data_IF_580921723865
#
_entry.id   IF_580921723865
#
_cell.length_a   1.000
_cell.length_b   1.000
_cell.length_c   1.000
_cell.angle_alpha   90.00
_cell.angle_beta   90.00
_cell.angle_gamma   90.00
#
_symmetry.space_group_name_H-M   'P 1'
#
loop_
_entity.id
_entity.type
_entity.pdbx_description
1 polymer ?
#
# COMPACT_ATOMS: atom_id res chain seq x y z
N UNK A 1 35.17 -51.92 -9.61
CA UNK A 1 36.26 -53.04 -8.16
C UNK A 1 36.64 -52.13 -7.51
N UNK A 2 35.82 -52.16 -6.36
CA UNK A 2 35.91 -52.83 -5.03
C UNK A 2 37.56 -52.40 -4.36
N UNK A 3 37.86 -52.09 -2.57
CA UNK A 3 36.52 -52.36 -1.97
C UNK A 3 36.59 -51.34 -0.76
N UNK A 4 35.91 -51.19 -0.19
CA UNK A 4 35.96 -50.43 1.40
C UNK A 4 36.54 -51.16 2.42
N UNK A 5 37.62 -50.70 3.26
CA UNK A 5 37.95 -51.54 4.60
C UNK A 5 37.77 -50.09 5.21
N UNK A 6 36.53 -51.45 6.41
CA UNK A 6 36.05 -50.92 7.76
C UNK A 6 36.99 -51.33 8.61
N UNK A 7 38.05 -50.64 9.62
CA UNK A 7 38.31 -51.08 10.81
C UNK A 7 38.58 -50.24 11.92
N UNK A 8 37.94 -49.92 13.00
CA UNK A 8 37.81 -49.65 14.26
C UNK A 8 38.50 -50.62 14.95
N UNK A 9 39.62 -49.95 15.90
CA UNK A 9 39.46 -50.44 17.41
C UNK A 9 40.15 -49.80 18.31
N UNK A 10 40.26 -49.21 19.63
CA UNK A 10 41.15 -48.74 20.66
C UNK A 10 42.64 -48.79 20.81
N UNK A 11 42.93 -47.59 21.17
CA UNK A 11 44.06 -47.99 22.15
C UNK A 11 43.76 -46.46 23.46
N UNK A 12 44.07 -46.86 24.79
CA UNK A 12 44.28 -46.06 25.61
C UNK A 12 45.58 -46.20 26.65
N UNK A 13 45.45 -44.76 26.94
CA UNK A 13 46.41 -44.33 27.71
C UNK A 13 46.11 -42.61 27.90
N UNK A 14 45.90 -42.37 28.91
CA UNK A 14 46.56 -42.25 30.78
C UNK A 14 47.62 -40.97 30.91
N UNK A 15 46.67 -39.87 31.68
CA UNK A 15 48.12 -39.66 32.43
C UNK A 15 48.66 -38.32 31.94
N UNK A 16 48.78 -36.38 32.44
CA UNK A 16 49.27 -36.09 33.53
C UNK A 16 48.66 -34.74 33.64
N UNK A 17 48.06 -34.38 34.56
CA UNK A 17 48.32 -33.08 35.13
C UNK A 17 48.64 -32.00 34.71
N UNK A 18 48.09 -30.77 35.03
CA UNK A 18 47.94 -29.54 36.06
C UNK A 18 46.87 -28.69 36.29
N UNK A 19 46.69 -28.42 37.79
CA UNK A 19 46.08 -27.78 38.86
C UNK A 19 45.47 -26.37 38.42
N UNK A 20 43.82 -26.26 38.32
CA UNK A 20 43.57 -25.37 39.52
C UNK A 20 41.96 -25.46 39.92
N UNK A 21 41.68 -24.92 41.17
CA UNK A 21 40.34 -25.33 41.96
C UNK A 21 39.43 -24.37 41.13
N UNK A 22 38.14 -24.88 41.56
CA UNK A 22 37.21 -24.75 41.92
C UNK A 22 36.10 -23.45 41.24
N UNK A 23 34.60 -23.10 41.13
CA UNK A 23 33.66 -23.57 42.27
C UNK A 23 32.35 -23.75 41.26
N UNK A 24 31.67 -24.78 41.67
CA UNK A 24 30.34 -25.49 40.70
C UNK A 24 29.63 -24.58 40.85
N UNK A 25 28.32 -24.39 40.46
CA UNK A 25 27.10 -24.36 39.96
C UNK A 25 26.74 -23.44 38.34
N UNK A 26 25.01 -23.55 38.40
CA UNK A 26 24.27 -22.84 37.82
C UNK A 26 24.27 -23.38 35.79
N UNK A 27 23.32 -24.40 36.20
CA UNK A 27 23.22 -25.38 34.64
C UNK A 27 21.52 -25.75 34.83
N UNK A 28 20.95 -24.71 35.28
CA UNK A 28 19.11 -25.03 35.93
C UNK A 28 18.35 -23.09 35.49
N UNK A 29 18.87 -22.55 35.33
CA UNK A 29 18.19 -21.17 35.34
C UNK A 29 17.47 -20.74 33.60
N UNK A 30 17.51 -21.33 32.97
CA UNK A 30 17.21 -21.28 31.59
C UNK A 30 16.01 -21.37 31.15
N UNK A 31 15.23 -21.48 32.29
CA UNK A 31 13.54 -21.80 32.08
C UNK A 31 13.09 -20.89 33.28
N UNK A 32 12.59 -19.79 33.41
CA UNK A 32 12.32 -19.13 34.31
C UNK A 32 11.77 -17.90 33.61
N UNK A 33 10.84 -17.41 32.99
CA UNK A 33 10.52 -16.04 32.06
C UNK A 33 10.95 -14.89 33.35
N UNK A 34 11.64 -13.96 32.88
CA UNK A 34 11.91 -12.65 33.61
C UNK A 34 10.60 -11.86 33.68
N UNK A 35 10.37 -12.21 35.31
CA UNK A 35 8.98 -11.20 35.91
C UNK A 35 9.54 -9.69 35.17
N UNK A 36 10.92 -9.15 35.33
CA UNK A 36 11.14 -7.74 35.20
C UNK A 36 11.72 -7.43 33.84
N UNK A 37 11.55 -8.45 32.83
CA UNK A 37 12.03 -7.75 31.45
C UNK A 37 11.45 -6.55 31.25
N UNK A 38 11.89 -5.37 30.76
CA UNK A 38 11.09 -3.91 30.23
C UNK A 38 10.32 -4.95 29.53
N UNK A 39 8.83 -4.65 29.92
CA UNK A 39 7.95 -4.65 29.10
C UNK A 39 8.05 -4.12 27.42
N UNK A 40 8.31 -4.97 26.80
CA UNK A 40 8.56 -4.45 25.38
C UNK A 40 7.85 -3.53 24.87
N UNK A 41 7.88 -2.41 24.16
CA UNK A 41 6.88 -1.40 23.72
C UNK A 41 5.84 -2.01 22.59
N UNK A 42 4.71 -1.89 23.39
CA UNK A 42 3.75 -2.38 22.98
C UNK A 42 3.81 -1.80 21.64
N UNK A 43 3.70 -2.68 20.80
CA UNK A 43 4.11 -2.39 19.45
C UNK A 43 2.43 -1.75 18.87
N UNK A 44 2.03 -0.65 18.65
CA UNK A 44 0.93 -0.32 18.80
C UNK A 44 0.44 -0.61 17.51
N UNK A 45 -0.35 -1.55 17.11
CA UNK A 45 -1.00 -2.05 16.09
C UNK A 45 -1.55 -0.75 15.85
N UNK A 46 -0.94 0.36 15.21
CA UNK A 46 -1.79 1.23 14.31
C UNK A 46 -3.18 1.22 13.62
N UNK A 47 -3.94 1.24 13.78
CA UNK A 47 -5.65 1.15 13.15
C UNK A 47 -5.22 2.26 11.39
N UNK A 48 -4.60 1.58 10.26
CA UNK A 48 -4.42 3.53 9.13
C UNK A 48 -5.52 3.42 8.67
N UNK A 49 -6.72 2.76 8.93
CA UNK A 49 -8.17 3.43 8.74
C UNK A 49 -8.16 4.71 10.10
N UNK A 50 -8.30 4.45 11.53
CA UNK A 50 -8.42 5.25 12.61
C UNK A 50 -7.34 6.89 12.00
N UNK A 51 -6.17 6.32 11.34
CA UNK A 51 -5.23 7.57 10.80
C UNK A 51 -5.55 8.44 9.89
N UNK A 52 -6.16 7.58 9.15
CA UNK A 52 -7.07 8.26 7.90
C UNK A 52 -7.53 9.24 7.95
N UNK A 53 -8.83 9.02 9.05
CA UNK A 53 -10.14 9.42 9.34
C UNK A 53 -8.94 10.62 10.26
N UNK A 54 -8.20 10.33 10.71
CA UNK A 54 -8.13 11.72 11.52
C UNK A 54 -6.91 13.11 11.15
N UNK A 55 -5.89 12.59 10.05
CA UNK A 55 -5.56 13.11 9.16
C UNK A 55 -6.59 13.91 8.07
N UNK A 56 -7.78 13.22 8.11
CA UNK A 56 -8.67 13.93 6.84
C UNK A 56 -9.16 15.09 7.91
N UNK A 57 -9.21 14.77 9.31
CA UNK A 57 -9.78 15.77 10.49
C UNK A 57 -9.26 17.05 10.31
N UNK A 58 -7.62 16.71 10.88
CA UNK A 58 -6.99 17.61 10.70
C UNK A 58 -6.70 18.29 9.43
N UNK A 59 -6.63 18.11 8.26
CA UNK A 59 -6.86 18.53 6.90
C UNK A 59 -7.76 19.16 6.80
N UNK A 60 -9.44 19.29 7.51
CA UNK A 60 -10.40 19.72 7.65
C UNK A 60 -11.58 19.54 6.08
N UNK A 61 -10.93 17.88 5.78
CA UNK A 61 -11.62 17.03 4.92
C UNK A 61 -12.94 15.89 5.35
N UNK A 62 -14.00 16.24 4.84
CA UNK A 62 -14.89 15.64 5.52
C UNK A 62 -14.65 14.00 4.48
N UNK A 63 -14.69 12.66 5.10
CA UNK A 63 -14.60 11.49 4.57
C UNK A 63 -15.68 10.53 5.13
N UNK A 64 -16.08 9.99 3.76
CA UNK A 64 -16.93 8.59 4.30
C UNK A 64 -16.27 8.05 5.23
N UNK A 65 -16.96 7.32 6.14
CA UNK A 65 -15.89 6.47 7.41
C UNK A 65 -16.62 4.92 7.14
N UNK A 66 -17.51 4.83 6.83
CA UNK A 66 -17.97 3.22 6.28
C UNK A 66 -17.03 3.01 5.07
N UNK A 67 -16.12 3.70 4.22
CA UNK A 67 -15.83 3.36 2.97
C UNK A 67 -14.27 3.39 2.85
N UNK A 68 -13.72 2.59 3.73
CA UNK A 68 -11.98 3.01 3.83
C UNK A 68 -11.32 1.33 3.50
N UNK A 69 -10.64 1.55 2.34
CA UNK A 69 -10.00 0.84 1.37
C UNK A 69 -8.35 1.28 2.03
N UNK A 70 -7.85 -0.01 2.66
CA UNK A 70 -6.07 -0.28 3.07
C UNK A 70 -5.57 -1.64 2.20
N UNK A 71 -4.22 -1.19 1.66
CA UNK A 71 -3.68 -2.12 1.08
C UNK A 71 -2.08 -2.33 0.84
N UNK A 72 -1.59 -3.01 1.35
CA UNK A 72 0.21 -2.63 1.65
C UNK A 72 0.48 -4.02 1.00
N UNK A 73 1.22 -3.75 -0.53
CA UNK A 73 1.87 -4.76 -0.96
C UNK A 73 3.11 -4.32 -1.73
N UNK A 74 4.61 -5.38 -2.17
CA UNK A 74 5.49 -4.82 -2.86
C UNK A 74 6.33 -3.38 -2.27
N UNK A 75 6.21 -2.89 -1.20
CA UNK A 75 6.55 -1.80 -0.77
C UNK A 75 5.87 -0.31 -0.94
N UNK A 76 4.50 -1.03 -1.28
CA UNK A 76 3.63 -0.03 -1.47
C UNK A 76 2.60 0.35 -0.45
N UNK A 77 2.31 1.34 0.03
CA UNK A 77 1.27 1.06 0.79
C UNK A 77 0.23 2.13 0.39
N UNK A 78 -1.40 2.09 0.25
CA UNK A 78 -2.34 2.64 0.18
C UNK A 78 -3.71 2.50 1.15
N UNK A 79 -4.27 3.65 1.93
CA UNK A 79 -5.42 3.67 2.24
C UNK A 79 -5.88 4.69 2.17
N UNK A 80 -7.01 4.52 1.83
CA UNK A 80 -8.08 6.13 1.16
C UNK A 80 -9.62 5.51 1.01
N UNK A 81 -10.17 6.66 1.19
CA UNK A 81 -11.43 6.76 1.27
C UNK A 81 -12.25 8.21 0.58
N UNK A 82 -13.11 8.57 0.38
CA UNK A 82 -13.86 9.37 -0.38
C UNK A 82 -14.39 10.55 0.35
N UNK A 83 -14.28 11.15 -0.33
CA UNK A 83 -14.69 13.20 0.08
C UNK A 83 -16.11 13.13 0.39
N UNK A 84 -17.00 13.52 1.33
CA UNK A 84 -18.22 13.58 1.66
C UNK A 84 -18.43 14.55 0.83
N UNK A 85 -19.82 14.55 -0.02
CA UNK A 85 -20.20 15.87 -0.77
C UNK A 85 -20.07 15.70 -2.51
N UNK A 86 -18.65 14.90 -3.26
CA UNK A 86 -18.78 14.65 -4.37
C UNK A 86 -19.98 13.37 -5.07
N UNK A 87 -20.96 13.06 -4.21
CA UNK A 87 -22.04 12.50 -4.74
C UNK A 87 -22.83 13.80 -5.46
N UNK A 88 -22.77 14.86 -5.36
CA UNK A 88 -23.67 16.35 -5.91
C UNK A 88 -22.45 16.50 -7.11
N UNK A 89 -21.30 16.66 -7.06
CA UNK A 89 -20.43 17.05 -8.27
C UNK A 89 -20.69 16.21 -9.57
N UNK A 90 -21.26 16.98 -10.64
CA UNK A 90 -21.75 16.56 -11.79
C UNK A 90 -20.39 16.01 -12.48
N UNK A 91 -20.24 15.26 -13.55
CA UNK A 91 -18.85 15.49 -14.60
C UNK A 91 -18.87 16.59 -15.83
N UNK A 92 -19.79 17.65 -15.48
CA UNK A 92 -19.58 18.73 -16.35
C UNK A 92 -18.43 19.52 -15.40
N UNK A 93 -18.39 19.10 -14.38
CA UNK A 93 -17.52 20.03 -13.18
C UNK A 93 -15.69 19.46 -13.25
N UNK A 94 -15.57 18.63 -13.94
CA UNK A 94 -14.12 17.76 -14.01
C UNK A 94 -13.00 18.40 -14.73
N UNK A 95 -13.57 20.07 -15.78
CA UNK A 95 -12.62 20.54 -16.45
C UNK A 95 -11.76 21.31 -15.64
N UNK A 96 -12.93 22.13 -14.20
CA UNK A 96 -11.83 22.82 -13.81
C UNK A 96 -11.16 21.70 -12.40
N UNK A 97 -11.27 20.75 -11.90
CA UNK A 97 -10.88 19.58 -10.97
C UNK A 97 -11.68 19.71 -9.76
N UNK A 98 -12.46 18.21 -9.51
CA UNK A 98 -13.32 17.77 -8.35
C UNK A 98 -12.31 17.15 -7.44
N UNK A 99 -12.15 17.64 -6.08
CA UNK A 99 -11.75 16.73 -4.79
C UNK A 99 -12.86 15.28 -4.81
N UNK A 100 -12.04 14.52 -4.86
CA UNK A 100 -13.44 12.98 -4.61
C UNK A 100 -13.12 12.31 -3.35
N UNK A 101 -11.45 12.42 -3.02
CA UNK A 101 -11.09 11.50 -2.09
C UNK A 101 -9.54 12.00 -1.28
N UNK A 102 -9.54 11.35 -0.35
CA UNK A 102 -7.94 11.71 0.84
C UNK A 102 -7.98 10.40 0.61
N UNK A 103 -6.15 10.07 1.00
CA UNK A 103 -5.60 9.35 0.96
C UNK A 103 -4.38 9.19 1.67
N UNK A 104 -3.37 8.29 2.46
CA UNK A 104 -2.11 8.06 2.35
C UNK A 104 -1.84 7.07 0.93
N UNK A 105 -0.54 7.63 1.16
CA UNK A 105 -0.15 6.93 0.18
C UNK A 105 1.37 6.95 0.54
N UNK A 106 1.78 5.34 0.10
CA UNK A 106 3.53 5.66 0.31
C UNK A 106 3.85 4.76 -0.86
N UNK A 107 4.69 5.14 -1.57
CA UNK A 107 4.65 5.02 -3.11
C UNK A 107 6.13 5.74 -4.00
N UNK A 108 7.39 5.46 -3.30
CA UNK A 108 8.48 6.41 -3.22
C UNK A 108 9.25 5.52 -4.62
N UNK A 109 8.89 4.52 -5.15
CA UNK A 109 9.07 3.87 -6.13
C UNK A 109 8.42 3.92 -7.30
N UNK A 110 7.34 4.62 -6.98
CA UNK A 110 6.52 5.13 -8.31
C UNK A 110 6.65 7.43 -7.91
N UNK A 111 7.54 7.65 -7.73
CA UNK A 111 8.50 9.27 -7.49
C UNK A 111 7.58 9.92 -6.74
N UNK A 112 6.36 8.79 -5.49
CA UNK A 112 5.39 10.01 -4.58
C UNK A 112 5.73 9.94 -3.50
N UNK A 113 6.12 10.74 -3.01
CA UNK A 113 6.18 10.94 -1.39
C UNK A 113 5.60 10.36 -0.29
N UNK A 114 5.71 9.11 0.80
CA UNK A 114 5.11 8.84 1.69
C UNK A 114 3.94 10.20 2.35
N UNK A 115 2.54 10.06 2.47
CA UNK A 115 2.18 11.21 3.18
C UNK A 115 0.25 11.19 2.85
N UNK A 116 0.09 12.11 3.19
CA UNK A 116 -1.70 12.00 2.90
C UNK A 116 -1.56 12.92 2.27
N UNK A 117 -2.89 12.65 1.46
CA UNK A 117 -2.91 13.74 -0.35
C UNK A 117 -4.92 13.90 -0.09
N UNK A 118 -5.16 14.88 -0.36
CA UNK A 118 -6.15 15.16 -1.25
C UNK A 118 -6.31 14.62 -2.54
N UNK A 119 -6.66 14.08 -2.86
CA UNK A 119 -7.07 13.60 -4.71
C UNK A 119 -8.21 14.38 -5.76
N UNK A 120 -7.54 15.08 -6.42
CA UNK A 120 -8.48 15.50 -7.52
C UNK A 120 -8.38 15.27 -9.08
N UNK A 121 -9.74 14.63 -9.15
CA UNK A 121 -10.18 14.28 -10.79
C UNK A 121 -10.05 15.53 -11.63
N UNK A 122 -9.25 15.47 -12.86
CA UNK A 122 -9.80 15.96 -13.70
C UNK A 122 -9.99 15.61 -15.16
N UNK A 123 -10.26 16.02 -16.12
CA UNK A 123 -10.79 15.71 -17.91
C UNK A 123 -10.89 16.69 -18.51
N UNK A 124 -10.20 16.67 -19.84
CA UNK A 124 -10.92 17.95 -20.92
C UNK A 124 -12.08 17.77 -20.76
N UNK A 125 -12.77 19.06 -21.18
CA UNK A 125 -14.11 19.44 -21.67
C UNK A 125 -14.57 18.68 -22.87
N UNK A 126 -13.88 18.45 -23.83
CA UNK A 126 -14.04 17.83 -25.13
C UNK A 126 -14.11 16.23 -24.63
N UNK A 127 -13.55 15.54 -23.80
CA UNK A 127 -13.60 14.48 -24.02
C UNK A 127 -14.47 13.95 -22.51
N UNK A 128 -15.26 14.83 -21.89
CA UNK A 128 -15.88 14.38 -21.24
C UNK A 128 -17.23 14.04 -21.87
N UNK A 129 -17.94 12.71 -21.43
CA UNK A 129 -18.97 11.84 -22.50
C UNK A 129 -19.69 11.19 -21.34
N UNK A 130 -20.67 10.40 -21.72
CA UNK A 130 -21.42 9.16 -21.09
C UNK A 130 -20.89 8.13 -21.80
N UNK A 131 -19.90 7.11 -20.51
CA UNK A 131 -19.34 5.95 -21.41
C UNK A 131 -17.61 6.26 -20.57
N UNK A 132 -16.46 5.52 -21.02
CA UNK A 132 -15.39 5.97 -20.73
C UNK A 132 -14.70 6.70 -21.36
N UNK A 133 -13.95 7.29 -20.65
CA UNK A 133 -12.99 8.70 -21.38
C UNK A 133 -11.95 8.87 -20.38
N UNK A 134 -10.80 9.51 -20.71
CA UNK A 134 -9.30 9.71 -20.19
C UNK A 134 -9.65 10.54 -19.64
N UNK A 135 -8.76 10.75 -18.21
CA UNK A 135 -8.63 11.85 -16.93
C UNK A 135 -7.28 12.19 -16.67
N UNK A 136 -7.66 12.37 -15.55
CA UNK A 136 -6.01 13.03 -14.73
C UNK A 136 -6.35 13.07 -12.91
N UNK A 137 -5.27 12.49 -12.07
CA UNK A 137 -5.71 12.95 -10.92
C UNK A 137 -4.67 13.42 -10.45
N UNK A 138 -4.99 14.85 -9.84
CA UNK A 138 -3.63 15.65 -9.07
C UNK A 138 -3.83 14.92 -7.72
N UNK A 139 -2.43 14.69 -7.22
CA UNK A 139 -2.08 14.09 -5.82
C UNK A 139 -1.47 15.49 -4.91
N UNK A 140 -2.06 15.98 -4.06
CA UNK A 140 -2.53 17.08 -3.89
C UNK A 140 -2.18 16.93 -2.26
N UNK A 141 -0.71 17.75 -1.83
CA UNK A 141 -0.64 17.73 -0.50
C UNK A 141 -1.15 18.49 0.67
N UNK A 142 -0.69 18.52 1.79
CA UNK A 142 -0.77 19.68 2.77
C UNK A 142 -1.48 20.78 2.67
N UNK A 143 0.17 21.43 2.14
CA UNK A 143 0.31 22.75 1.23
C UNK A 143 -0.71 23.30 0.30
N UNK A 144 -1.43 22.16 -0.40
CA UNK A 144 -2.22 22.72 -1.48
C UNK A 144 -1.79 22.73 -3.02
N UNK A 145 -0.32 21.89 -3.01
CA UNK A 145 0.78 21.37 -3.79
C UNK A 145 0.44 20.13 -4.23
N UNK A 146 0.39 20.25 -5.76
CA UNK A 146 0.14 19.25 -6.74
C UNK A 146 1.45 17.83 -6.55
N UNK A 147 1.75 17.33 -6.03
CA UNK A 147 3.43 16.56 -6.02
C UNK A 147 3.29 15.81 -6.80
N UNK A 148 2.12 15.07 -7.34
CA UNK A 148 1.99 14.19 -8.49
C UNK A 148 0.90 14.36 -9.62
N UNK A 149 0.71 13.29 -10.98
CA UNK A 149 -0.05 13.56 -11.33
C UNK A 149 -0.77 12.14 -12.11
N UNK A 150 -1.19 11.50 -11.99
CA UNK A 150 -1.50 9.98 -11.82
C UNK A 150 -2.68 10.20 -13.60
N UNK A 151 -2.53 9.02 -14.32
CA UNK A 151 -3.32 8.64 -15.03
C UNK A 151 -4.30 8.49 -14.91
N UNK A 152 -5.46 8.35 -15.67
CA UNK A 152 -6.88 7.92 -14.72
C UNK A 152 -7.84 7.71 -16.39
N UNK A 153 -8.54 6.61 -15.94
CA UNK A 153 -9.52 6.38 -16.77
C UNK A 153 -11.29 6.95 -15.88
N UNK A 154 -11.69 7.55 -16.30
CA UNK A 154 -12.88 8.12 -16.08
C UNK A 154 -14.03 7.30 -16.99
N UNK A 155 -14.85 6.43 -16.25
CA UNK A 155 -16.61 6.41 -16.61
C UNK A 155 -17.53 7.01 -16.27
N UNK A 156 -18.23 7.67 -16.83
CA UNK A 156 -19.66 8.07 -16.07
C UNK A 156 -20.91 7.89 -17.11
N UNK A 157 -22.32 7.56 -16.04
CA UNK A 157 -22.95 7.25 -16.75
C UNK A 157 -24.06 8.60 -16.67
N UNK A 158 -23.57 9.80 -16.19
CA UNK A 158 -24.45 11.05 -17.08
C UNK A 158 -23.91 12.14 -16.86
N UNK A 159 -23.69 13.01 -17.61
CA UNK A 159 -22.84 14.38 -17.53
C UNK A 159 -23.04 15.27 -16.28
N UNK A 160 -24.31 15.35 -15.83
CA UNK A 160 -25.14 15.93 -14.92
C UNK A 160 -24.85 15.06 -13.82
N UNK A 161 -25.77 15.53 -12.47
CA UNK A 161 -26.04 14.35 -11.70
C UNK A 161 -27.28 13.81 -11.47
N UNK A 162 -27.32 12.37 -11.73
CA UNK A 162 -28.62 11.79 -11.96
C UNK A 162 -29.61 12.02 -10.87
N UNK A 163 -30.67 11.83 -11.20
CA UNK A 163 -31.94 11.63 -10.37
C UNK A 163 -32.56 10.18 -10.82
N UNK A 164 -32.39 9.22 -10.15
CA UNK A 164 -31.71 8.57 -8.89
C UNK A 164 -30.61 8.54 -9.44
N UNK A 165 -29.80 8.50 -7.95
CA UNK A 165 -28.22 8.26 -8.09
C UNK A 165 -28.57 7.10 -8.53
N UNK A 166 -27.08 6.22 -9.21
CA UNK A 166 -26.98 4.89 -9.87
C UNK A 166 -26.50 4.28 -8.77
N UNK A 167 -25.80 4.47 -7.67
CA UNK A 167 -25.67 3.99 -6.15
C UNK A 167 -25.54 4.74 -5.57
N UNK A 168 -25.87 3.92 -3.90
CA UNK A 168 -26.35 4.47 -3.01
C UNK A 168 -25.51 4.68 -2.13
N UNK A 169 -23.96 4.67 -2.15
CA UNK A 169 -22.98 4.89 -1.68
C UNK A 169 -21.17 5.06 -2.31
N UNK A 170 -20.46 5.89 -2.10
CA UNK A 170 -19.02 5.51 -2.89
C UNK A 170 -18.66 4.38 -2.43
N UNK A 171 -18.16 3.33 -3.02
CA UNK A 171 -17.20 2.55 -2.69
C UNK A 171 -15.87 2.74 -3.16
N UNK A 172 -14.82 1.95 -2.53
CA UNK A 172 -13.40 2.27 -2.59
C UNK A 172 -13.06 0.66 -2.99
N UNK A 173 -12.14 0.67 -4.08
CA UNK A 173 -11.66 -0.93 -4.91
C UNK A 173 -9.76 -0.53 -4.41
N UNK A 174 -8.74 -1.31 -4.11
CA UNK A 174 -7.94 -1.55 -4.70
C UNK A 174 -7.11 -2.81 -4.92
N UNK A 175 -6.33 -2.81 -6.02
CA UNK A 175 -6.00 -3.86 -6.28
C UNK A 175 -4.31 -3.94 -6.89
N UNK A 176 -3.41 -4.73 -6.60
CA UNK A 176 -1.97 -4.95 -7.27
C UNK A 176 -1.89 -5.70 -7.79
N UNK A 177 -1.44 -5.08 -9.47
CA UNK A 177 -0.98 -6.36 -10.37
C UNK A 177 0.24 -6.08 -10.79
N UNK A 178 0.91 -7.14 -10.58
CA UNK A 178 2.66 -7.07 -11.32
C UNK A 178 2.90 -8.15 -12.27
N UNK A 179 3.39 -7.53 -13.49
CA UNK A 179 3.49 -8.52 -14.54
C UNK A 179 5.06 -8.45 -14.89
N UNK A 180 5.35 -9.77 -15.12
CA UNK A 180 6.90 -10.15 -14.97
C UNK A 180 6.65 -9.69 -17.58
N UNK A 181 7.90 -8.98 -17.24
CA UNK A 181 8.06 -8.40 -18.91
C UNK A 181 9.38 -9.29 -18.96
N UNK A 182 9.45 -10.64 -19.44
CA UNK A 182 10.77 -11.59 -19.79
C UNK A 182 11.64 -11.30 -21.09
N UNK A 183 12.86 -10.36 -20.56
CA UNK A 183 13.88 -10.97 -21.70
C UNK A 183 13.94 -12.38 -21.73
N UNK A 184 13.60 -12.69 -22.53
CA UNK A 184 13.81 -14.16 -23.66
C UNK A 184 15.22 -14.59 -23.05
N UNK A 185 15.86 -14.43 -22.35
CA UNK A 185 16.86 -15.77 -21.93
C UNK A 185 17.21 -15.54 -20.70
N UNK A 186 17.52 -16.72 -19.76
CA UNK A 186 18.03 -16.93 -18.37
C UNK A 186 19.81 -15.95 -18.21
N UNK A 187 19.98 -14.92 -18.68
CA UNK A 187 21.37 -14.38 -18.42
C UNK A 187 21.04 -12.85 -18.54
N UNK A 188 19.39 -12.41 -18.65
CA UNK A 188 18.64 -11.15 -18.70
C UNK A 188 18.44 -10.50 -17.80
N UNK A 189 18.59 -9.55 -16.97
CA UNK A 189 17.34 -9.14 -15.56
C UNK A 189 16.18 -9.38 -16.19
N UNK A 190 15.20 -9.58 -15.48
CA UNK A 190 13.76 -9.61 -15.50
C UNK A 190 13.19 -8.03 -15.45
N UNK A 191 12.55 -7.37 -16.19
CA UNK A 191 11.90 -6.53 -15.80
C UNK A 191 10.53 -6.69 -15.29
N UNK A 192 10.23 -6.21 -14.47
CA UNK A 192 9.00 -6.28 -13.40
C UNK A 192 8.32 -5.30 -14.00
N UNK A 193 6.66 -5.00 -14.13
CA UNK A 193 5.99 -3.69 -14.05
C UNK A 193 5.10 -4.18 -12.75
N UNK A 194 5.00 -2.81 -11.87
CA UNK A 194 4.69 -2.91 -10.62
C UNK A 194 2.84 -1.86 -11.08
N UNK A 195 1.87 -2.51 -10.90
CA UNK A 195 0.46 -1.30 -10.75
C UNK A 195 -0.20 -1.65 -9.52
N UNK A 196 -0.40 -0.41 -8.95
CA UNK A 196 -1.69 -0.23 -7.82
C UNK A 196 -2.47 0.42 -8.71
N UNK A 197 -3.89 -0.14 -9.09
CA UNK A 197 -4.84 -0.03 -9.34
C UNK A 197 -5.95 0.42 -8.44
N UNK A 198 -6.63 1.79 -8.55
CA UNK A 198 -7.50 2.04 -7.20
C UNK A 198 -8.79 2.53 -8.29
N UNK A 199 -9.43 2.26 -7.38
CA UNK A 199 -11.18 2.26 -8.19
C UNK A 199 -12.27 3.07 -7.05
N UNK A 200 -12.70 4.23 -7.69
CA UNK A 200 -13.72 4.78 -7.12
C UNK A 200 -14.99 4.62 -7.59
N UNK A 201 -15.91 4.04 -6.91
CA UNK A 201 -17.55 3.82 -7.97
C UNK A 201 -18.16 4.83 -6.83
N UNK A 202 -18.11 6.33 -7.30
CA UNK A 202 -18.70 7.24 -6.66
C UNK A 202 -20.71 7.56 -6.94
N UNK A 203 -21.83 7.62 -5.84
CA UNK A 203 -23.14 7.93 -6.17
C UNK A 203 -23.20 8.16 -7.35
N UNK A 204 -22.77 9.79 -7.64
CA UNK A 204 -23.20 10.46 -8.87
C UNK A 204 -22.76 9.64 -10.23
N UNK A 205 -22.73 8.72 -10.44
CA UNK A 205 -22.23 8.17 -11.47
C UNK A 205 -21.11 7.83 -12.25
N UNK A 206 -20.01 8.66 -11.23
CA UNK A 206 -18.74 8.48 -11.54
C UNK A 206 -18.50 7.36 -11.49
N UNK A 207 -17.31 6.68 -11.95
CA UNK A 207 -16.27 5.78 -11.89
C UNK A 207 -14.55 6.15 -12.57
N UNK A 208 -13.64 6.54 -11.18
CA UNK A 208 -12.54 6.95 -11.44
C UNK A 208 -11.55 5.67 -11.02
N UNK A 209 -10.79 5.71 -12.06
CA UNK A 209 -10.08 4.14 -12.26
C UNK A 209 -8.41 5.24 -12.01
N UNK A 210 -7.46 4.72 -11.32
CA UNK A 210 -6.30 5.49 -10.60
C UNK A 210 -5.20 4.56 -11.03
N UNK A 211 -4.37 4.62 -11.96
CA UNK A 211 -3.24 3.83 -11.94
C UNK A 211 -1.81 4.49 -11.18
N UNK A 212 -1.17 4.16 -10.41
CA UNK A 212 -0.04 4.21 -10.08
C UNK A 212 1.77 2.96 -10.16
N UNK A 213 1.75 3.49 -11.22
CA UNK A 213 2.75 2.40 -11.90
C UNK A 213 4.14 2.61 -11.68
N UNK A 214 5.09 1.70 -11.27
CA UNK A 214 6.34 1.52 -11.93
C UNK A 214 7.12 0.51 -12.06
N UNK A 215 8.50 0.30 -12.20
CA UNK A 215 9.37 -0.47 -12.83
C UNK A 215 10.29 -0.81 -12.07
N UNK A 216 10.51 -2.11 -11.90
CA UNK A 216 11.71 -2.30 -11.30
C UNK A 216 12.81 -3.82 -12.38
N UNK A 217 13.35 -3.76 -11.75
CA UNK A 217 14.82 -4.72 -12.24
C UNK A 217 15.38 -5.77 -11.09
N UNK A 218 15.24 -6.89 -11.70
CA UNK A 218 15.69 -8.48 -10.57
C UNK A 218 16.60 -9.32 -11.66
#
# INVERSE_FOLDING_TARGET
MTRKFVQAFSLVAALVLTSTTAIAGERLAAYLPRLDAPKAPTLECTDPRAQLHAAAKEAGVDINPEETVVVSKDGMTFAGSSIAGFEQVPASALPEGADFGFTYLDAPQAGIPAGYYKLRARAAAEDIQVGEYRGEVDVIDASGKAVARLPATMQTSSVEVPQPLPFARTTVDAQFRQTNLMGGRPDQLSRYHHSLIIIYHCPNGTTIIIFIDYWDWY
#
